data_IF_878142852060
#
_entry.id   IF_878142852060
#
_cell.length_a   1.000
_cell.length_b   1.000
_cell.length_c   1.000
_cell.angle_alpha   90.00
_cell.angle_beta   90.00
_cell.angle_gamma   90.00
#
_symmetry.space_group_name_H-M   'P 1'
#
loop_
_entity.id
_entity.type
_entity.pdbx_description
1 polymer ?
#
# COMPACT_ATOMS: atom_id res chain seq x y z
N UNK A 1 4.34 15.43 7.99
CA UNK A 1 3.41 14.53 6.65
C UNK A 1 2.92 13.48 7.41
N UNK A 2 1.15 13.74 7.30
CA UNK A 2 0.20 13.23 8.35
C UNK A 2 0.58 11.77 7.55
N UNK A 3 0.81 10.90 8.69
CA UNK A 3 0.32 9.36 8.86
C UNK A 3 -1.14 9.12 7.97
N UNK A 4 -1.31 9.61 6.69
CA UNK A 4 -2.60 9.01 6.17
C UNK A 4 -2.33 7.32 6.36
N UNK A 5 -2.57 6.68 7.61
CA UNK A 5 -3.23 5.59 7.95
C UNK A 5 -4.03 4.86 6.95
N UNK A 6 -3.67 4.52 5.72
CA UNK A 6 -4.74 4.44 4.68
C UNK A 6 -5.21 3.00 4.99
N UNK A 7 -6.77 3.35 5.19
CA UNK A 7 -7.80 2.17 5.76
C UNK A 7 -7.16 1.10 4.81
N UNK A 8 -7.45 -0.08 5.52
CA UNK A 8 -6.56 -1.67 4.44
C UNK A 8 -8.32 -1.70 4.11
N UNK A 9 -8.39 -2.42 2.72
CA UNK A 9 -9.64 -2.83 2.17
C UNK A 9 -10.55 -4.20 2.99
N UNK A 10 -11.53 -3.85 2.91
CA UNK A 10 -12.78 -4.50 3.72
C UNK A 10 -13.84 -4.45 2.72
N UNK A 11 -14.10 -5.45 1.80
CA UNK A 11 -14.80 -5.57 0.63
C UNK A 11 -16.25 -6.36 1.52
N UNK A 12 -17.26 -5.73 1.21
CA UNK A 12 -18.56 -6.77 2.42
C UNK A 12 -19.22 -7.78 1.50
N UNK A 13 -20.01 -8.32 2.14
CA UNK A 13 -20.64 -9.72 1.71
C UNK A 13 -21.13 -9.86 -0.05
N UNK A 14 -21.48 -8.37 -0.53
CA UNK A 14 -22.29 -8.16 -1.38
C UNK A 14 -21.35 -8.05 -2.48
N UNK A 15 -20.29 -7.21 -2.61
CA UNK A 15 -19.21 -7.30 -2.79
C UNK A 15 -18.31 -8.28 -3.37
N UNK A 16 -18.09 -9.10 -2.31
CA UNK A 16 -17.37 -10.64 -2.97
C UNK A 16 -18.59 -11.36 -3.31
N UNK A 17 -19.84 -11.32 -3.37
CA UNK A 17 -20.02 -12.14 -4.01
C UNK A 17 -20.47 -11.83 -5.71
N UNK A 18 -20.28 -10.38 -5.53
CA UNK A 18 -20.25 -10.11 -7.36
C UNK A 18 -19.24 -9.59 -7.77
N UNK A 19 -17.64 -9.73 -7.09
CA UNK A 19 -16.00 -10.20 -7.48
C UNK A 19 -15.47 -10.93 -6.30
N UNK A 20 -15.28 -11.65 -6.13
CA UNK A 20 -14.92 -13.02 -5.33
C UNK A 20 -13.55 -12.34 -5.52
N UNK A 21 -12.91 -11.86 -6.42
CA UNK A 21 -11.46 -11.85 -6.12
C UNK A 21 -11.04 -10.36 -5.39
N UNK A 22 -11.94 -10.05 -5.09
CA UNK A 22 -12.07 -8.31 -4.20
C UNK A 22 -11.27 -9.22 -2.90
N UNK A 23 -11.45 -10.70 -2.21
CA UNK A 23 -11.39 -11.00 -1.10
C UNK A 23 -9.93 -11.21 -1.11
N UNK A 24 -9.79 -11.65 -2.37
CA UNK A 24 -8.09 -11.74 -2.37
C UNK A 24 -6.70 -10.58 -2.56
N UNK A 25 -7.26 -9.53 -3.24
CA UNK A 25 -7.17 -8.44 -3.28
C UNK A 25 -7.08 -7.46 -1.57
N UNK A 26 -8.08 -7.88 -1.09
CA UNK A 26 -8.17 -7.24 0.59
C UNK A 26 -7.51 -7.96 1.22
N UNK A 27 -7.07 -9.17 1.14
CA UNK A 27 -5.28 -10.31 1.59
C UNK A 27 -4.61 -9.90 1.14
N UNK A 28 -4.00 -8.96 0.04
CA UNK A 28 -2.93 -9.30 -0.67
C UNK A 28 -2.69 -7.28 0.20
N UNK A 29 -3.60 -6.26 -0.10
CA UNK A 29 -3.50 -4.79 0.38
C UNK A 29 -3.31 -5.32 2.23
N UNK A 30 -3.72 -5.76 2.52
CA UNK A 30 -3.29 -6.06 4.11
C UNK A 30 -2.15 -6.61 4.45
N UNK A 31 -1.31 -7.59 3.60
CA UNK A 31 -0.12 -8.01 3.28
C UNK A 31 1.36 -7.22 3.39
N UNK A 32 0.50 -6.06 2.33
CA UNK A 32 1.36 -4.72 1.34
C UNK A 32 1.83 -3.78 2.66
N UNK A 33 0.56 -3.25 3.59
CA UNK A 33 0.08 -2.58 4.43
C UNK A 33 1.62 -3.17 5.67
N UNK A 34 1.08 -4.30 6.11
CA UNK A 34 1.84 -5.26 7.14
C UNK A 34 3.15 -4.60 6.30
N UNK A 35 3.77 -5.18 5.52
CA UNK A 35 5.59 -5.22 4.79
C UNK A 35 6.06 -3.87 5.09
N UNK A 36 4.85 -2.65 4.51
CA UNK A 36 5.30 -1.33 4.35
C UNK A 36 5.48 -1.02 5.99
N UNK A 37 4.99 -1.00 6.42
CA UNK A 37 5.10 -1.14 7.97
C UNK A 37 6.33 -1.65 8.89
N UNK A 38 6.57 -2.66 8.80
CA UNK A 38 7.85 -3.41 9.05
C UNK A 38 9.26 -2.91 8.10
N UNK A 39 9.01 -2.93 7.06
CA UNK A 39 9.93 -1.96 6.62
C UNK A 39 10.69 -0.62 6.82
N UNK A 40 9.24 0.05 7.59
CA UNK A 40 9.77 1.38 7.99
C UNK A 40 10.21 1.22 9.02
N UNK A 41 9.78 0.04 10.07
CA UNK A 41 10.06 -0.34 11.62
C UNK A 41 11.30 -0.64 11.83
N UNK A 42 11.89 -1.64 10.92
CA UNK A 42 13.75 -1.69 9.88
C UNK A 42 14.42 -0.85 9.43
N UNK A 43 13.67 0.32 9.72
CA UNK A 43 14.82 1.26 8.27
C UNK A 43 14.73 2.65 9.15
N UNK A 44 14.49 3.05 10.18
CA UNK A 44 13.97 4.28 11.00
C UNK A 44 14.16 5.58 10.18
N UNK A 45 15.74 5.33 9.57
CA UNK A 45 16.14 6.69 8.70
C UNK A 45 15.77 6.73 7.71
N UNK A 46 14.30 6.05 7.18
CA UNK A 46 13.85 6.68 6.22
C UNK A 46 12.82 7.64 6.56
N UNK A 47 12.27 7.68 7.95
CA UNK A 47 11.55 9.32 8.18
C UNK A 47 12.85 10.42 8.74
N UNK A 48 13.91 10.09 8.67
CA UNK A 48 15.11 10.99 9.07
C UNK A 48 15.02 11.94 7.94
N UNK A 49 14.66 13.25 8.54
CA UNK A 49 14.60 14.78 7.59
C UNK A 49 16.39 15.21 6.83
N UNK A 50 15.86 13.97 5.42
CA UNK A 50 16.72 14.53 4.02
C UNK A 50 18.74 13.85 4.74
N UNK A 51 18.28 12.42 4.50
CA UNK A 51 20.11 12.46 4.59
C UNK A 51 21.13 13.38 3.39
N UNK A 52 20.58 13.38 2.88
CA UNK A 52 21.18 14.50 1.42
C UNK A 52 21.28 15.80 2.04
N UNK A 53 20.56 16.52 2.86
CA UNK A 53 20.72 17.32 3.66
C UNK A 53 21.85 17.10 4.50
N UNK A 54 22.18 16.48 4.45
CA UNK A 54 23.50 16.05 5.56
C UNK A 54 24.87 15.47 4.55
N UNK A 55 24.74 15.24 3.22
CA UNK A 55 25.70 14.66 2.22
C UNK A 55 25.49 13.12 2.44
N UNK A 56 24.78 12.28 3.42
CA UNK A 56 25.12 10.98 3.59
C UNK A 56 24.54 10.31 2.58
N UNK A 57 25.17 9.14 1.98
CA UNK A 57 24.58 8.43 0.95
C UNK A 57 23.46 7.55 1.63
N UNK A 58 22.08 7.00 1.71
CA UNK A 58 22.08 5.90 2.46
C UNK A 58 21.80 4.53 1.99
N UNK A 59 22.37 3.81 3.08
CA UNK A 59 22.87 2.37 3.04
C UNK A 59 21.97 1.45 1.85
N UNK A 60 22.72 0.58 0.77
CA UNK A 60 21.94 0.06 -0.18
C UNK A 60 20.58 -0.39 -0.16
N UNK A 61 20.44 -1.32 1.71
CA UNK A 61 19.53 -1.52 1.75
C UNK A 61 18.41 -0.63 2.32
N UNK A 62 18.74 0.53 2.58
CA UNK A 62 17.42 1.44 3.34
C UNK A 62 16.76 2.14 1.57
N UNK A 63 17.99 2.33 0.83
CA UNK A 63 17.65 2.76 -0.45
C UNK A 63 16.59 1.34 -1.28
N UNK A 64 16.79 0.25 -0.65
CA UNK A 64 15.78 -0.55 -2.03
C UNK A 64 14.55 -0.85 -0.77
N UNK A 65 14.18 -0.77 0.53
CA UNK A 65 13.35 -0.38 1.88
C UNK A 65 12.74 0.44 1.01
N UNK A 66 13.00 2.01 0.68
CA UNK A 66 12.34 3.16 0.47
C UNK A 66 11.61 2.96 -1.36
N UNK A 67 12.65 2.19 -1.85
CA UNK A 67 11.62 1.50 -3.43
C UNK A 67 10.70 1.11 -3.10
N UNK A 68 10.83 0.07 -2.45
CA UNK A 68 9.73 -1.01 -1.61
C UNK A 68 8.55 -0.51 -1.74
N UNK A 69 8.63 0.18 -0.71
CA UNK A 69 7.67 1.07 0.33
C UNK A 69 6.89 2.12 -1.10
N UNK A 70 7.55 2.55 -1.76
CA UNK A 70 7.06 3.39 -3.28
C UNK A 70 6.08 2.35 -3.61
N UNK A 71 6.65 1.45 -4.24
CA UNK A 71 6.34 0.05 -5.01
C UNK A 71 4.74 0.09 -4.87
N UNK A 72 4.84 -0.41 -2.88
CA UNK A 72 3.36 -0.81 -2.50
C UNK A 72 2.36 -0.06 -2.26
N UNK A 73 2.95 1.50 -2.10
CA UNK A 73 1.68 2.26 -2.44
C UNK A 73 1.19 2.67 -3.57
N UNK A 74 2.11 2.54 -4.57
CA UNK A 74 1.27 2.34 -6.13
C UNK A 74 0.44 1.58 -6.19
N UNK A 75 1.20 0.12 -5.97
CA UNK A 75 0.27 -1.23 -5.96
C UNK A 75 -1.30 -1.16 -5.19
N UNK A 76 -1.09 -0.69 -3.88
CA UNK A 76 -2.22 -0.24 -3.09
C UNK A 76 -3.64 0.84 -3.50
N UNK A 77 -3.05 1.70 -4.47
CA UNK A 77 -3.56 2.78 -5.04
C UNK A 77 -4.69 1.93 -6.27
N UNK A 78 -3.75 0.96 -7.14
CA UNK A 78 -4.41 0.57 -8.05
C UNK A 78 -5.60 -0.83 -7.47
N UNK A 79 -4.77 -1.42 -6.20
CA UNK A 79 -5.97 -2.36 -5.98
C UNK A 79 -7.52 -1.81 -5.36
N UNK A 80 -6.90 -0.03 -5.14
CA UNK A 80 -8.50 0.31 -4.95
C UNK A 80 -9.23 0.90 -6.07
N UNK A 81 -8.55 1.53 -6.91
CA UNK A 81 -9.51 2.06 -7.99
C UNK A 81 -9.80 0.76 -9.09
N UNK A 82 -9.29 -0.56 -9.06
CA UNK A 82 -9.97 -1.80 -9.39
C UNK A 82 -11.31 -2.12 -8.55
N UNK A 83 -11.27 -1.58 -7.21
CA UNK A 83 -12.41 -2.40 -6.30
C UNK A 83 -13.05 -1.37 -6.69
N UNK A 84 -13.09 0.11 -6.97
CA UNK A 84 -13.96 1.00 -7.14
C UNK A 84 -14.70 0.67 -8.48
N UNK A 85 -13.95 0.52 -9.48
CA UNK A 85 -14.50 -0.25 -11.10
C UNK A 85 -15.06 -1.10 -10.44
N UNK A 86 -15.17 -2.52 -9.94
CA UNK A 86 -15.61 -3.89 -9.70
C UNK A 86 -16.87 -3.51 -9.27
N UNK A 87 -17.15 -2.31 -8.28
CA UNK A 87 -18.18 -2.26 -7.69
C UNK A 87 -19.31 -1.44 -8.60
N UNK A 88 -18.57 -0.97 -9.28
CA UNK A 88 -19.75 0.71 -10.09
C UNK A 88 -20.12 -0.32 -11.40
N UNK A 89 -19.48 -1.17 -12.19
CA UNK A 89 -19.60 -1.72 -13.00
C UNK A 89 -21.23 -2.52 -13.09
N UNK A 90 -21.39 -3.03 -12.54
CA UNK A 90 -22.86 -3.37 -11.73
C UNK A 90 -24.24 -2.16 -11.79
N UNK A 91 -23.79 -1.22 -12.20
CA UNK A 91 -24.90 -0.07 -12.02
C UNK A 91 -25.45 0.12 -13.82
N UNK A 92 -24.75 -0.59 -14.59
CA UNK A 92 -25.35 -0.71 -16.14
C UNK A 92 -25.31 -1.60 -16.58
N UNK A 93 -26.29 -2.71 -16.12
CA UNK A 93 -26.96 -4.12 -17.11
C UNK A 93 -28.60 -4.00 -16.46
#
# INVERSE_FOLDING_TARGET
>A
MEERIEALLRPTANELALAPELGVLAALDATLATTAHQLVAENPDLYSLDPAARGEIPAPLTRKANSLIFRIGELRVEIREYRALAVNDDHTL
#
